data_IF_141398021755
#
_entry.id   IF_141398021755
#
_cell.length_a   1.000
_cell.length_b   1.000
_cell.length_c   1.000
_cell.angle_alpha   90.00
_cell.angle_beta   90.00
_cell.angle_gamma   90.00
#
_symmetry.space_group_name_H-M   'P 1'
#
loop_
_entity.id
_entity.type
_entity.pdbx_description
1 polymer ?
#
# COMPACT_ATOMS: atom_id res chain seq x y z
N UNK A 1 -96.20 -37.02 -51.15
CA UNK A 1 -95.11 -37.03 -50.83
C UNK A 1 -94.56 -35.68 -51.07
N UNK A 2 -94.68 -34.31 -51.06
CA UNK A 2 -94.00 -33.48 -50.94
C UNK A 2 -92.37 -33.14 -50.49
N UNK A 3 -91.76 -33.67 -51.38
CA UNK A 3 -90.21 -33.08 -50.36
C UNK A 3 -90.12 -31.40 -50.82
N UNK A 4 -89.89 -31.07 -49.70
CA UNK A 4 -90.07 -29.47 -49.85
C UNK A 4 -88.44 -29.21 -49.59
N UNK A 5 -88.50 -28.77 -50.86
CA UNK A 5 -86.82 -28.34 -51.29
C UNK A 5 -86.91 -26.69 -50.40
N UNK A 6 -86.11 -26.66 -49.61
CA UNK A 6 -85.58 -25.29 -48.61
C UNK A 6 -84.32 -25.15 -49.56
N UNK A 7 -84.73 -23.89 -50.14
CA UNK A 7 -83.55 -23.08 -50.91
C UNK A 7 -82.18 -23.03 -50.39
N UNK A 8 -80.84 -23.63 -50.78
CA UNK A 8 -79.92 -23.67 -50.87
C UNK A 8 -79.39 -22.16 -49.47
N UNK A 9 -79.89 -21.33 -49.80
CA UNK A 9 -79.59 -19.83 -49.06
C UNK A 9 -80.48 -20.02 -47.83
N UNK A 10 -81.37 -20.39 -47.99
CA UNK A 10 -82.34 -20.25 -46.38
C UNK A 10 -81.37 -21.22 -45.75
N UNK A 11 -81.13 -22.68 -46.17
CA UNK A 11 -80.12 -23.40 -45.20
C UNK A 11 -78.94 -22.89 -44.84
N UNK A 12 -78.41 -22.07 -45.70
CA UNK A 12 -77.13 -21.18 -45.05
C UNK A 12 -77.30 -20.39 -44.00
N UNK A 13 -78.28 -19.58 -43.89
CA UNK A 13 -78.76 -18.86 -42.88
C UNK A 13 -79.22 -19.30 -41.94
N UNK A 14 -79.90 -20.40 -42.07
CA UNK A 14 -79.94 -21.10 -40.79
C UNK A 14 -78.63 -21.85 -39.89
N UNK A 15 -78.00 -21.90 -40.67
CA UNK A 15 -76.66 -22.57 -40.00
C UNK A 15 -75.87 -21.60 -39.77
N UNK A 16 -75.54 -20.46 -40.17
CA UNK A 16 -74.77 -19.43 -39.73
C UNK A 16 -76.01 -18.45 -38.30
N UNK A 17 -77.21 -18.83 -38.43
CA UNK A 17 -77.75 -18.16 -36.91
C UNK A 17 -77.79 -19.65 -35.83
N UNK A 18 -77.32 -20.88 -36.22
CA UNK A 18 -77.09 -21.83 -35.61
C UNK A 18 -76.19 -21.95 -34.75
N UNK A 19 -74.78 -21.74 -35.79
CA UNK A 19 -73.52 -21.55 -35.50
C UNK A 19 -73.19 -19.83 -34.73
N UNK A 20 -73.84 -18.97 -34.73
CA UNK A 20 -73.93 -17.73 -34.21
C UNK A 20 -74.31 -18.30 -32.54
N UNK A 21 -75.36 -18.57 -32.46
CA UNK A 21 -76.27 -18.89 -30.98
C UNK A 21 -74.80 -19.64 -30.47
N UNK A 22 -74.62 -20.83 -31.36
CA UNK A 22 -73.42 -21.47 -30.12
C UNK A 22 -72.70 -21.03 -29.73
N UNK A 23 -71.72 -20.23 -30.80
CA UNK A 23 -70.98 -19.32 -29.98
C UNK A 23 -71.04 -18.11 -29.04
N UNK A 24 -72.72 -17.39 -29.06
CA UNK A 24 -72.94 -16.38 -28.24
C UNK A 24 -73.10 -17.96 -26.60
N UNK A 25 -73.81 -19.14 -26.93
CA UNK A 25 -73.72 -19.92 -25.74
C UNK A 25 -72.53 -20.27 -25.31
N UNK A 26 -71.63 -20.53 -25.87
CA UNK A 26 -70.05 -21.19 -25.43
C UNK A 26 -69.16 -19.95 -25.19
N UNK A 27 -69.66 -18.38 -25.74
CA UNK A 27 -69.22 -16.98 -24.71
C UNK A 27 -69.42 -17.06 -23.60
N UNK A 28 -71.45 -17.76 -22.88
CA UNK A 28 -71.99 -17.27 -22.05
C UNK A 28 -71.80 -18.22 -21.17
N UNK A 29 -71.13 -19.58 -21.41
CA UNK A 29 -70.39 -20.55 -20.42
C UNK A 29 -69.16 -20.69 -20.22
N UNK A 30 -68.56 -20.03 -21.15
CA UNK A 30 -66.68 -19.99 -21.24
C UNK A 30 -66.41 -19.20 -20.39
N UNK A 31 -67.12 -17.76 -19.72
CA UNK A 31 -66.15 -16.69 -18.52
C UNK A 31 -67.76 -17.11 -17.46
N UNK A 32 -67.21 -17.93 -16.53
CA UNK A 32 -67.73 -17.60 -15.37
C UNK A 32 -67.43 -16.36 -14.99
N UNK A 33 -68.90 -15.67 -14.85
CA UNK A 33 -68.79 -13.86 -13.81
C UNK A 33 -67.71 -14.53 -12.48
N UNK A 34 -66.46 -13.88 -12.68
CA UNK A 34 -65.84 -13.94 -11.73
C UNK A 34 -66.10 -12.66 -11.01
N UNK A 35 -66.94 -12.93 -9.76
CA UNK A 35 -67.67 -11.65 -9.01
C UNK A 35 -66.51 -10.25 -9.03
N UNK A 36 -67.15 -9.34 -9.54
CA UNK A 36 -66.48 -7.99 -9.10
C UNK A 36 -66.10 -7.67 -8.31
N UNK A 37 -66.72 -8.09 -6.75
CA UNK A 37 -66.11 -8.52 -5.71
C UNK A 37 -65.08 -8.70 -4.91
N UNK A 38 -64.71 -10.25 -5.96
CA UNK A 38 -63.95 -11.06 -6.15
C UNK A 38 -62.21 -10.64 -6.20
N UNK A 39 -63.07 -9.89 -7.71
CA UNK A 39 -61.88 -9.60 -8.13
C UNK A 39 -61.19 -8.08 -7.51
N UNK A 40 -61.80 -7.00 -6.82
CA UNK A 40 -61.45 -6.37 -5.93
C UNK A 40 -60.86 -6.95 -4.96
N UNK A 41 -61.55 -8.00 -3.91
CA UNK A 41 -60.59 -8.37 -2.89
C UNK A 41 -59.60 -8.66 -3.07
N UNK A 42 -59.12 -9.40 -4.21
CA UNK A 42 -57.94 -9.94 -4.96
C UNK A 42 -57.19 -8.81 -5.15
N UNK A 43 -57.43 -7.79 -5.60
CA UNK A 43 -55.99 -6.18 -6.09
C UNK A 43 -56.22 -5.58 -4.86
N UNK A 44 -57.01 -5.45 -3.97
CA UNK A 44 -56.64 -5.01 -2.57
C UNK A 44 -55.23 -5.80 -2.17
N UNK A 45 -55.91 -7.21 -2.06
CA UNK A 45 -54.48 -8.27 -1.50
C UNK A 45 -53.22 -7.64 -1.69
N UNK A 46 -53.64 -7.74 -3.31
CA UNK A 46 -51.79 -7.89 -4.00
C UNK A 46 -51.35 -5.87 -3.75
N UNK A 47 -52.44 -5.17 -3.39
CA UNK A 47 -52.19 -3.83 -3.49
C UNK A 47 -51.12 -3.88 -2.43
N UNK A 48 -51.88 -3.97 -1.04
CA UNK A 48 -51.57 -4.32 0.06
C UNK A 48 -49.92 -5.04 0.48
N UNK A 49 -50.01 -6.38 -0.55
CA UNK A 49 -48.59 -7.16 -0.82
C UNK A 49 -47.56 -6.31 -1.44
N UNK A 50 -47.88 -5.26 -2.53
CA UNK A 50 -47.12 -4.14 -2.87
C UNK A 50 -46.26 -3.43 -2.53
N UNK A 51 -47.37 -2.86 -1.55
CA UNK A 51 -47.05 -1.65 -0.57
C UNK A 51 -46.04 -2.41 0.76
N UNK A 52 -46.24 -3.38 1.34
CA UNK A 52 -44.93 -4.17 2.22
C UNK A 52 -43.90 -4.71 1.36
N UNK A 53 -43.67 -4.78 0.15
CA UNK A 53 -42.75 -4.69 -0.62
C UNK A 53 -41.97 -3.72 -0.64
N UNK A 54 -42.78 -2.54 -1.28
CA UNK A 54 -42.06 -1.58 -1.27
C UNK A 54 -41.59 -0.34 0.06
N UNK A 55 -42.29 -0.76 0.81
CA UNK A 55 -41.71 -0.48 2.58
C UNK A 55 -39.97 -0.75 2.43
N UNK A 56 -40.45 -2.57 2.54
CA UNK A 56 -39.30 -2.93 2.53
C UNK A 56 -37.77 -2.71 1.86
N UNK A 57 -38.14 -2.47 0.23
CA UNK A 57 -37.27 -2.14 -0.39
C UNK A 57 -37.03 -0.64 0.10
N UNK A 58 -37.10 0.12 0.73
CA UNK A 58 -37.19 2.12 0.73
C UNK A 58 -36.37 1.60 1.75
N UNK A 59 -36.52 0.57 3.10
CA UNK A 59 -35.59 0.32 3.75
C UNK A 59 -34.19 -0.18 4.02
N UNK A 60 -34.13 -1.70 2.87
CA UNK A 60 -33.10 -1.95 2.53
C UNK A 60 -32.34 -0.63 1.54
N UNK A 61 -32.74 0.05 0.89
CA UNK A 61 -32.35 1.22 0.13
C UNK A 61 -31.62 2.32 1.10
N UNK A 62 -32.11 3.07 2.03
CA UNK A 62 -31.80 4.03 3.12
C UNK A 62 -30.77 3.36 4.02
N UNK A 63 -30.59 1.91 4.38
CA UNK A 63 -29.48 1.11 4.84
C UNK A 63 -28.43 0.51 3.94
N UNK A 64 -28.55 0.24 2.92
CA UNK A 64 -27.20 0.59 1.68
C UNK A 64 -27.05 2.07 1.69
N UNK A 65 -27.35 2.80 1.63
CA UNK A 65 -27.26 4.53 1.62
C UNK A 65 -25.96 4.78 2.54
N UNK A 66 -26.52 4.11 3.82
CA UNK A 66 -25.73 4.49 5.27
C UNK A 66 -24.23 4.41 5.10
N UNK A 67 -24.33 2.40 4.42
CA UNK A 67 -23.40 1.60 4.49
C UNK A 67 -22.23 2.45 3.13
N UNK A 68 -22.76 2.59 2.40
CA UNK A 68 -22.25 3.41 1.17
C UNK A 68 -21.49 4.63 1.39
N UNK A 69 -22.34 5.34 2.63
CA UNK A 69 -21.31 6.59 3.25
C UNK A 69 -20.49 6.12 4.35
N UNK A 70 -20.76 5.13 5.02
CA UNK A 70 -20.03 4.25 5.78
C UNK A 70 -18.15 4.27 4.81
N UNK A 71 -18.62 3.39 3.90
CA UNK A 71 -17.40 3.40 3.14
C UNK A 71 -16.62 4.26 2.07
N UNK A 72 -17.74 5.10 1.64
CA UNK A 72 -16.90 6.42 1.41
C UNK A 72 -16.21 7.25 2.38
N UNK A 73 -16.05 7.11 3.63
CA UNK A 73 -15.51 7.98 4.22
C UNK A 73 -13.97 6.96 4.90
N UNK A 74 -14.15 5.53 4.68
CA UNK A 74 -13.31 4.69 5.14
C UNK A 74 -12.12 5.10 3.94
N UNK A 75 -12.72 4.78 2.51
CA UNK A 75 -11.86 5.28 0.93
C UNK A 75 -10.93 6.54 1.19
N UNK A 76 -11.88 7.48 1.72
CA UNK A 76 -10.92 8.59 1.85
C UNK A 76 -10.02 9.21 2.54
N UNK A 77 -10.36 8.03 4.22
CA UNK A 77 -9.29 7.95 5.49
C UNK A 77 -8.04 7.07 4.42
N UNK A 78 -8.14 6.43 3.79
CA UNK A 78 -7.08 5.07 3.33
C UNK A 78 -6.74 6.29 2.45
N UNK A 79 -7.15 6.92 1.47
CA UNK A 79 -6.46 7.60 0.72
C UNK A 79 -5.99 8.73 1.35
N UNK A 80 -6.27 9.55 2.27
CA UNK A 80 -5.10 10.05 3.53
C UNK A 80 -3.99 9.62 3.64
N UNK A 81 -4.51 8.39 4.06
CA UNK A 81 -3.15 7.72 5.19
C UNK A 81 -1.67 7.40 3.78
N UNK A 82 -2.54 6.99 2.32
CA UNK A 82 -1.51 6.70 1.54
C UNK A 82 -0.97 7.78 0.90
N UNK A 83 -1.52 9.16 0.96
CA UNK A 83 -0.92 10.29 0.51
C UNK A 83 0.57 10.67 1.95
N UNK A 84 0.10 10.55 2.81
CA UNK A 84 0.84 10.69 4.06
C UNK A 84 2.11 9.42 3.87
N UNK A 85 1.70 8.38 3.19
CA UNK A 85 2.88 7.08 3.13
C UNK A 85 3.85 7.70 1.54
N UNK A 86 3.01 7.99 0.84
CA UNK A 86 3.52 8.28 -0.68
C UNK A 86 4.67 9.69 -0.10
N UNK A 87 4.57 10.73 0.57
CA UNK A 87 4.74 11.91 0.73
C UNK A 87 6.26 11.67 2.09
N UNK A 88 5.86 10.50 2.73
CA UNK A 88 7.30 10.10 3.28
C UNK A 88 8.21 9.18 2.56
N UNK A 89 7.72 8.52 1.46
CA UNK A 89 8.30 7.47 0.75
C UNK A 89 9.20 8.34 -0.10
N UNK A 90 8.85 9.80 -0.68
CA UNK A 90 9.24 10.61 -1.65
C UNK A 90 10.51 11.26 -0.91
N UNK A 91 10.48 11.46 0.27
CA UNK A 91 11.61 11.66 1.10
C UNK A 91 12.87 10.32 1.80
N UNK A 92 12.10 8.86 1.16
CA UNK A 92 13.52 8.06 1.56
C UNK A 92 13.55 7.69 -0.20
N UNK A 93 14.34 8.56 -0.38
CA UNK A 93 15.67 8.32 -2.04
C UNK A 93 16.05 7.11 -2.00
N UNK A 94 16.07 6.06 -2.58
CA UNK A 94 16.45 4.38 -1.86
C UNK A 94 17.93 4.55 -2.31
N UNK A 95 18.63 5.42 -3.19
CA UNK A 95 19.98 5.64 -3.04
C UNK A 95 20.83 6.09 -2.10
N UNK A 96 19.93 7.08 -0.77
CA UNK A 96 20.60 7.49 0.66
C UNK A 96 20.77 6.56 1.17
N UNK A 97 19.46 5.59 1.39
CA UNK A 97 19.84 4.47 2.21
C UNK A 97 21.22 3.50 2.21
N UNK A 98 20.83 3.30 0.59
CA UNK A 98 22.03 2.33 0.16
C UNK A 98 23.38 3.15 0.63
N UNK A 99 23.73 4.31 0.42
CA UNK A 99 25.07 5.09 0.83
C UNK A 99 25.34 4.96 2.01
N UNK A 100 23.79 5.19 2.87
CA UNK A 100 24.28 5.02 4.59
C UNK A 100 24.67 3.54 4.65
N UNK A 101 23.76 2.73 4.45
CA UNK A 101 24.07 1.17 4.76
C UNK A 101 25.07 0.55 4.12
N UNK A 102 25.60 0.96 2.84
CA UNK A 102 27.32 0.92 2.02
C UNK A 102 28.61 1.27 3.16
N UNK A 103 27.67 2.54 4.09
CA UNK A 103 29.50 2.73 4.72
C UNK A 103 29.86 1.47 6.34
N UNK A 104 30.77 1.01 6.35
CA UNK A 104 31.40 0.73 7.27
C UNK A 104 31.45 1.46 9.00
N UNK A 105 31.19 0.97 10.36
CA UNK A 105 30.93 1.65 11.32
C UNK A 105 32.34 2.54 11.39
N UNK A 106 33.43 2.21 11.00
CA UNK A 106 35.18 3.16 10.57
C UNK A 106 34.67 4.35 9.58
N UNK A 107 33.85 3.73 8.41
CA UNK A 107 34.03 4.62 7.78
C UNK A 107 32.92 5.87 7.43
N UNK A 108 31.62 5.93 8.43
CA UNK A 108 30.88 6.33 8.93
C UNK A 108 31.40 7.43 9.90
N UNK A 109 31.91 7.25 11.08
CA UNK A 109 32.90 7.83 11.61
C UNK A 109 33.92 8.90 11.23
N UNK A 110 34.30 8.39 10.29
CA UNK A 110 35.03 9.01 9.14
C UNK A 110 34.29 10.04 8.58
N UNK A 111 33.23 9.76 8.26
CA UNK A 111 32.51 10.71 7.78
C UNK A 111 31.28 11.76 8.23
N UNK A 112 31.19 11.46 9.57
CA UNK A 112 30.91 12.48 10.43
C UNK A 112 31.93 13.40 11.15
N UNK A 113 33.00 12.76 10.95
CA UNK A 113 34.30 13.87 11.53
C UNK A 113 34.24 14.77 10.51
N UNK A 114 34.22 14.53 9.16
CA UNK A 114 34.39 15.39 8.07
C UNK A 114 33.91 15.99 8.21
N UNK A 115 32.27 16.20 8.09
CA UNK A 115 31.17 17.25 8.47
C UNK A 115 31.43 18.37 9.40
N UNK A 116 32.14 18.00 10.78
CA UNK A 116 32.78 18.50 11.36
C UNK A 116 33.72 19.38 11.12
N UNK A 117 34.62 19.60 10.43
CA UNK A 117 36.08 20.49 9.52
C UNK A 117 37.14 19.57 10.13
N UNK A 118 36.85 18.38 10.48
CA UNK A 118 38.38 18.06 10.65
C UNK A 118 39.28 17.62 9.75
N UNK A 119 40.61 17.82 9.37
CA UNK A 119 41.19 17.26 8.72
C UNK A 119 41.32 15.84 8.76
N UNK A 120 42.12 15.05 7.40
CA UNK A 120 42.20 13.59 7.29
C UNK A 120 43.31 13.16 8.73
N UNK A 121 44.62 14.37 8.90
CA UNK A 121 45.12 13.93 9.68
C UNK A 121 44.63 13.92 11.07
N UNK A 122 43.78 15.03 11.89
CA UNK A 122 43.63 14.92 13.09
C UNK A 122 42.21 13.67 13.09
N UNK A 123 41.58 13.30 12.06
CA UNK A 123 40.11 12.40 11.86
C UNK A 123 41.26 11.01 12.24
N UNK A 124 42.42 10.41 11.57
CA UNK A 124 43.22 9.35 11.69
C UNK A 124 43.69 9.32 13.34
N UNK A 125 44.21 10.31 13.63
CA UNK A 125 44.75 10.25 15.33
C UNK A 125 43.57 10.11 16.15
N UNK A 126 42.29 10.49 16.12
CA UNK A 126 41.30 10.68 16.69
C UNK A 126 40.60 8.76 16.50
N UNK A 127 40.57 8.27 15.53
CA UNK A 127 40.29 6.89 14.97
C UNK A 127 41.26 5.75 15.59
N UNK A 128 42.54 6.19 15.64
CA UNK A 128 43.95 5.13 15.95
C UNK A 128 44.00 4.36 14.80
N UNK A 129 43.71 4.96 13.44
CA UNK A 129 44.62 4.27 12.32
C UNK A 129 45.34 5.09 11.42
N UNK A 130 45.65 4.52 10.06
CA UNK A 130 46.63 5.25 9.24
C UNK A 130 46.10 6.37 8.69
N UNK A 131 46.91 7.35 8.57
CA UNK A 131 45.87 8.43 7.69
C UNK A 131 45.75 7.84 5.99
N UNK A 132 46.40 6.94 6.00
CA UNK A 132 46.40 6.70 4.18
C UNK A 132 44.81 6.00 4.31
N UNK A 133 44.50 5.55 5.46
CA UNK A 133 43.13 5.13 5.60
C UNK A 133 41.98 5.44 5.15
N UNK A 134 42.05 6.62 6.20
CA UNK A 134 41.40 7.76 6.26
C UNK A 134 40.89 8.68 4.65
N UNK A 135 42.75 9.11 4.23
CA UNK A 135 42.41 9.32 3.04
C UNK A 135 41.70 9.14 2.12
N UNK A 136 42.36 7.25 1.67
CA UNK A 136 41.62 6.57 0.85
C UNK A 136 40.00 6.35 1.11
N UNK A 137 39.73 6.19 1.90
CA UNK A 137 37.99 6.09 2.36
C UNK A 137 37.21 6.91 1.77
N UNK A 138 37.92 8.24 1.77
CA UNK A 138 37.45 9.91 1.74
C UNK A 138 37.23 9.68 -0.09
N UNK A 139 38.55 9.39 -0.78
CA UNK A 139 38.49 9.46 -1.86
C UNK A 139 37.96 8.50 -2.90
N UNK A 140 37.41 7.25 -1.78
CA UNK A 140 36.67 5.90 -2.78
C UNK A 140 35.48 6.24 -2.63
N UNK A 141 34.90 7.01 -1.51
CA UNK A 141 33.33 7.67 -1.07
C UNK A 141 32.96 9.08 -1.81
N UNK A 142 34.15 9.53 -2.01
CA UNK A 142 33.87 10.70 -3.40
C UNK A 142 34.18 10.44 -4.62
N UNK A 143 34.51 9.44 -5.15
CA UNK A 143 34.53 9.30 -6.07
C UNK A 143 33.47 8.61 -6.25
N UNK A 144 32.88 7.43 -5.46
CA UNK A 144 31.84 7.04 -5.77
C UNK A 144 30.05 7.54 -5.53
N UNK A 145 30.43 8.90 -5.19
CA UNK A 145 28.99 9.82 -5.18
C UNK A 145 29.52 10.76 -6.16
N UNK A 146 30.14 10.86 -6.70
CA UNK A 146 30.66 11.43 -8.12
C UNK A 146 30.61 12.97 -7.74
N UNK A 147 31.42 13.43 -6.22
CA UNK A 147 31.63 14.46 -5.98
C UNK A 147 32.95 14.99 -6.39
N UNK A 148 33.34 16.28 -7.37
CA UNK A 148 34.43 16.82 -7.72
C UNK A 148 35.46 17.53 -6.44
N UNK A 149 35.15 17.45 -5.82
CA UNK A 149 36.00 17.61 -4.64
C UNK A 149 35.11 17.88 -2.96
N UNK A 150 36.33 18.22 -2.14
CA UNK A 150 35.72 17.54 -0.70
C UNK A 150 34.83 18.82 -0.38
N UNK A 151 34.28 20.15 -0.74
CA UNK A 151 33.73 20.78 -0.22
C UNK A 151 32.31 20.42 -0.78
N UNK A 152 31.90 19.87 -2.11
CA UNK A 152 31.00 19.37 -2.44
C UNK A 152 30.63 17.89 -1.90
N UNK A 153 31.92 16.94 -1.70
CA UNK A 153 31.57 16.20 -1.07
C UNK A 153 31.19 15.86 0.65
N UNK A 154 31.31 16.83 1.17
CA UNK A 154 31.23 17.21 2.88
C UNK A 154 29.65 17.94 2.52
N UNK A 155 29.07 18.87 1.47
CA UNK A 155 27.83 19.32 1.63
C UNK A 155 26.96 17.95 1.18
N UNK A 156 27.35 17.46 0.53
CA UNK A 156 26.37 15.89 -0.10
C UNK A 156 26.21 14.97 1.33
N UNK A 157 27.41 14.75 2.25
CA UNK A 157 27.63 14.29 3.37
C UNK A 157 26.48 14.94 4.70
N UNK A 158 26.55 16.35 4.53
CA UNK A 158 25.27 16.91 5.50
C UNK A 158 24.01 16.93 5.09
N UNK A 159 24.08 17.11 3.49
CA UNK A 159 22.74 16.58 3.14
C UNK A 159 22.11 15.04 3.47
N UNK A 160 23.20 14.23 3.22
CA UNK A 160 22.26 12.69 3.71
C UNK A 160 22.17 12.54 4.84
N UNK A 161 22.97 13.09 5.81
CA UNK A 161 22.61 13.32 7.30
C UNK A 161 21.52 13.86 7.86
N UNK A 162 21.08 14.82 6.80
CA UNK A 162 20.05 15.32 7.50
C UNK A 162 18.75 14.72 7.13
N UNK A 163 18.26 14.35 5.89
CA UNK A 163 17.74 13.58 5.81
C UNK A 163 17.05 12.22 6.30
N UNK A 164 17.82 11.41 6.75
CA UNK A 164 17.26 10.55 8.19
C UNK A 164 16.34 11.01 9.64
N UNK A 165 15.78 10.76 9.86
CA UNK A 165 15.58 10.42 11.54
C UNK A 165 16.71 10.46 12.60
N UNK A 166 17.16 10.65 13.71
CA UNK A 166 18.02 10.07 14.12
C UNK A 166 18.18 8.60 15.01
N UNK A 167 17.11 8.32 14.51
CA UNK A 167 16.60 7.12 14.93
C UNK A 167 16.77 5.74 14.09
N UNK A 168 16.46 6.01 12.91
CA UNK A 168 17.18 5.20 11.83
C UNK A 168 18.55 5.54 11.40
N UNK A 169 18.95 7.13 11.30
CA UNK A 169 20.27 6.96 11.18
C UNK A 169 21.45 6.03 12.07
N UNK A 170 21.11 5.87 13.57
CA UNK A 170 21.19 4.97 15.01
C UNK A 170 20.98 3.46 14.24
N UNK A 171 19.84 3.10 13.79
CA UNK A 171 20.06 1.81 13.45
C UNK A 171 20.57 1.51 12.47
N UNK A 172 20.82 2.32 11.52
CA UNK A 172 21.66 2.06 10.06
C UNK A 172 23.41 1.57 10.36
N UNK A 173 23.87 2.96 11.42
CA UNK A 173 25.20 3.31 11.47
C UNK A 173 25.75 2.73 12.83
N UNK A 174 25.32 2.51 13.87
CA UNK A 174 25.39 2.41 15.60
C UNK A 174 25.74 3.78 15.83
N UNK A 175 25.89 4.66 15.37
CA UNK A 175 26.22 6.21 16.38
C UNK A 175 24.88 7.08 15.86
N UNK A 176 24.75 8.06 17.21
CA UNK A 176 23.94 8.67 16.65
C UNK A 176 24.61 10.10 16.07
N UNK A 177 23.94 11.03 15.31
CA UNK A 177 24.30 12.25 14.26
C UNK A 177 25.08 12.89 14.71
N UNK A 178 24.71 13.19 16.14
CA UNK A 178 25.43 14.51 17.03
C UNK A 178 26.65 13.74 17.65
N UNK A 179 26.82 12.19 17.71
CA UNK A 179 28.67 11.82 17.83
C UNK A 179 29.80 12.52 17.72
N UNK A 180 30.08 13.03 16.69
CA UNK A 180 31.40 13.77 15.94
C UNK A 180 31.19 14.97 16.91
N UNK A 181 30.32 15.83 16.77
CA UNK A 181 30.10 16.93 17.52
C UNK A 181 30.47 17.11 19.44
N UNK A 182 29.37 15.98 20.05
CA UNK A 182 29.97 15.25 21.34
C UNK A 182 31.24 14.89 21.19
N UNK A 183 31.72 13.70 20.51
CA UNK A 183 32.91 12.71 21.00
C UNK A 183 34.23 13.16 20.01
N UNK A 184 34.14 13.63 18.96
CA UNK A 184 34.72 13.98 17.79
C UNK A 184 36.26 14.74 18.87
N UNK A 185 36.37 16.01 20.11
CA UNK A 185 37.37 16.10 20.16
C UNK A 185 37.78 15.49 21.18
N UNK A 186 37.17 14.65 22.06
CA UNK A 186 37.20 13.84 23.61
C UNK A 186 38.53 12.84 23.25
N UNK A 187 39.43 12.38 24.24
CA UNK A 187 39.95 10.82 24.46
C UNK A 187 39.25 10.13 23.93
N UNK A 188 39.66 8.95 23.59
CA UNK A 188 38.60 7.46 23.36
C UNK A 188 38.46 6.86 24.56
N UNK A 189 39.08 6.71 25.04
CA UNK A 189 38.75 6.48 26.45
C UNK A 189 37.08 7.21 27.09
N UNK A 190 36.64 8.23 26.53
CA UNK A 190 35.74 8.75 26.99
C UNK A 190 34.41 8.69 25.62
N UNK A 191 34.93 8.11 24.84
CA UNK A 191 33.68 7.93 23.92
C UNK A 191 32.73 6.48 23.99
N UNK A 192 31.55 6.51 24.10
CA UNK A 192 31.03 5.23 24.68
C UNK A 192 30.37 4.42 23.58
N UNK A 193 31.32 4.92 21.93
CA UNK A 193 30.83 3.71 20.82
C UNK A 193 32.93 3.72 20.62
N UNK A 194 33.49 4.09 20.93
CA UNK A 194 34.87 3.16 20.85
C UNK A 194 35.19 2.12 19.90
N UNK A 195 33.97 1.17 20.83
CA UNK A 195 34.00 -0.01 20.02
C UNK A 195 33.58 -0.51 18.92
N UNK A 196 32.84 0.67 18.28
CA UNK A 196 32.48 0.58 16.74
C UNK A 196 33.44 0.83 15.69
N UNK A 197 34.75 0.92 16.24
CA UNK A 197 35.99 1.70 15.32
C UNK A 197 37.42 1.29 15.67
N UNK A 198 37.40 0.76 17.23
CA UNK A 198 38.27 0.57 17.87
C UNK A 198 38.49 -1.25 17.94
N UNK A 199 38.75 -2.05 17.04
CA UNK A 199 39.07 -3.77 17.45
C UNK A 199 40.12 -4.10 18.01
N UNK A 200 40.75 -3.28 18.93
CA UNK A 200 41.65 -3.58 20.06
C UNK A 200 41.24 -4.24 21.39
N UNK A 201 39.92 -5.12 21.40
CA UNK A 201 39.66 -5.88 22.80
C UNK A 201 40.29 -7.16 21.92
N UNK A 202 41.26 -7.90 22.63
CA UNK A 202 42.01 -8.88 22.41
C UNK A 202 41.19 -10.12 21.50
N UNK A 203 41.70 -10.68 20.44
CA UNK A 203 41.65 -12.05 19.91
C UNK A 203 43.29 -12.33 19.52
N UNK A 204 43.87 -12.93 20.51
CA UNK A 204 45.26 -13.60 20.36
C UNK A 204 45.11 -13.82 18.46
N UNK A 205 45.83 -13.58 18.29
CA UNK A 205 45.82 -13.66 16.62
C UNK A 205 46.88 -15.11 17.09
N UNK A 206 46.43 -16.47 16.74
CA UNK A 206 46.67 -17.94 16.03
C UNK A 206 48.08 -17.59 15.24
N UNK A 207 48.96 -17.40 15.68
CA UNK A 207 50.27 -17.59 14.61
C UNK A 207 49.95 -18.77 14.51
N UNK A 208 50.00 -19.66 13.45
CA UNK A 208 50.04 -20.75 12.86
C UNK A 208 52.06 -20.83 12.54
N UNK A 209 52.01 -21.71 13.83
CA UNK A 209 53.48 -22.24 13.80
C UNK A 209 52.94 -23.83 13.60
N UNK A 210 53.34 -23.85 11.54
CA UNK A 210 53.39 -24.74 10.82
C UNK A 210 54.81 -25.15 10.50
N UNK A 211 55.06 -26.06 11.94
CA UNK A 211 56.47 -26.47 11.42
C UNK A 211 57.18 -27.09 10.47
N UNK A 212 58.33 -26.59 10.18
CA UNK A 212 59.09 -27.12 9.50
C UNK A 212 60.17 -28.44 10.07
N UNK A 213 59.87 -29.58 9.65
CA UNK A 213 60.56 -30.71 9.71
C UNK A 213 60.13 -32.15 9.09
N UNK A 214 60.42 -32.34 7.98
CA UNK A 214 60.43 -33.40 7.48
C UNK A 214 61.67 -33.63 6.32
N UNK A 215 63.02 -33.80 6.54
CA UNK A 215 64.14 -33.52 5.15
C UNK A 215 64.55 -34.69 6.28
N UNK A 216 65.08 -36.42 6.28
CA UNK A 216 65.63 -37.33 6.05
C UNK A 216 65.16 -38.40 5.68
#
# INVERSE_FOLDING_TARGET
MTKIMISRDIFRILLSRIEALRWIEQMSSSEAPVDPHQKMTNLEQKHAALELRVDKVEAEHAQLKKEYAKLQRQFAQMNAYLRKLSQSAHMINPEHYQRINELTPLQTAICLLTVTGMSSADISRRLGCAEGTTRQTLRRKSKAWQCENRTEFEEALRELFARFDDKHFFEATGYPKDWAQKYGNVPVSEDPYSFLYNTQEGTPSQKTETAAEATV
#
